data_IF_982063879175
#
_entry.id   IF_982063879175
#
_cell.length_a   1.000
_cell.length_b   1.000
_cell.length_c   1.000
_cell.angle_alpha   90.00
_cell.angle_beta   90.00
_cell.angle_gamma   90.00
#
_symmetry.space_group_name_H-M   'P 1'
#
loop_
_entity.id
_entity.type
_entity.pdbx_description
1 polymer ?
#
# COMPACT_ATOMS: atom_id res chain seq x y z
N UNK A 1 -47.42 -21.04 44.63
CA UNK A 1 -47.24 -20.68 42.98
C UNK A 1 -47.41 -21.42 42.21
N UNK A 2 -48.35 -20.78 41.20
CA UNK A 2 -49.04 -21.55 40.17
C UNK A 2 -48.45 -21.62 38.92
N UNK A 3 -48.58 -22.24 38.16
CA UNK A 3 -48.16 -22.60 36.69
C UNK A 3 -48.10 -21.32 35.95
N UNK A 4 -48.63 -20.09 36.09
CA UNK A 4 -48.65 -19.02 35.11
C UNK A 4 -47.19 -18.35 35.42
N UNK A 5 -47.03 -18.27 37.15
CA UNK A 5 -46.14 -17.46 37.47
C UNK A 5 -44.54 -17.58 36.79
N UNK A 6 -44.63 -19.44 36.86
CA UNK A 6 -43.59 -20.46 35.97
C UNK A 6 -43.32 -20.16 34.78
N UNK A 7 -44.17 -19.40 33.71
CA UNK A 7 -44.34 -19.34 32.61
C UNK A 7 -43.61 -18.03 32.10
N UNK A 8 -44.26 -16.85 32.79
CA UNK A 8 -44.21 -15.28 32.82
C UNK A 8 -42.43 -15.62 32.92
N UNK A 9 -42.13 -15.72 33.49
CA UNK A 9 -40.40 -15.90 34.64
C UNK A 9 -39.61 -16.61 33.55
N UNK A 10 -40.15 -16.96 32.64
CA UNK A 10 -39.30 -19.01 31.54
C UNK A 10 -39.35 -17.60 30.55
N UNK A 11 -40.43 -16.82 30.10
CA UNK A 11 -40.52 -15.97 28.95
C UNK A 11 -39.66 -14.83 28.98
N UNK A 12 -39.71 -14.33 30.44
CA UNK A 12 -38.63 -13.08 30.48
C UNK A 12 -37.27 -13.41 30.42
N UNK A 13 -36.99 -14.99 31.03
CA UNK A 13 -35.45 -15.16 31.07
C UNK A 13 -35.08 -15.62 29.38
N UNK A 14 -36.01 -16.09 28.36
CA UNK A 14 -35.60 -16.45 26.79
C UNK A 14 -35.85 -15.08 26.57
N UNK A 15 -36.27 -13.94 26.49
CA UNK A 15 -36.50 -12.20 25.95
C UNK A 15 -34.99 -11.67 26.26
N UNK A 16 -34.57 -12.28 27.76
CA UNK A 16 -33.18 -11.71 28.28
C UNK A 16 -32.08 -12.29 27.11
N UNK A 17 -32.24 -13.75 27.17
CA UNK A 17 -31.40 -14.35 26.35
C UNK A 17 -30.84 -13.92 24.97
N UNK A 18 -32.03 -13.84 24.48
CA UNK A 18 -31.82 -13.42 22.88
C UNK A 18 -31.68 -11.76 23.45
N UNK A 19 -31.85 -10.99 24.10
CA UNK A 19 -30.92 -9.59 23.88
C UNK A 19 -29.61 -9.68 24.24
N UNK A 20 -29.40 -10.95 24.80
CA UNK A 20 -27.48 -11.25 25.67
C UNK A 20 -27.22 -11.94 24.04
N UNK A 21 -27.79 -12.82 23.31
CA UNK A 21 -27.26 -13.06 22.37
C UNK A 21 -26.83 -11.95 21.27
N UNK A 22 -27.90 -11.29 20.78
CA UNK A 22 -27.50 -10.24 20.02
C UNK A 22 -26.61 -9.54 20.28
N UNK A 23 -26.79 -8.56 21.09
CA UNK A 23 -25.98 -7.88 22.30
C UNK A 23 -24.17 -8.46 22.25
N UNK A 24 -23.83 -9.52 22.16
CA UNK A 24 -22.57 -10.81 21.67
C UNK A 24 -22.30 -10.69 20.41
N UNK A 25 -23.19 -11.35 19.64
CA UNK A 25 -22.74 -11.14 18.10
C UNK A 25 -22.63 -9.39 17.77
N UNK A 26 -22.95 -8.80 18.38
CA UNK A 26 -22.92 -7.08 17.84
C UNK A 26 -21.31 -7.14 18.38
N UNK A 27 -20.72 -7.32 19.54
CA UNK A 27 -19.49 -6.89 20.12
C UNK A 27 -18.23 -7.58 19.76
N UNK A 28 -18.57 -8.97 19.26
CA UNK A 28 -17.96 -9.76 18.40
C UNK A 28 -17.35 -9.51 17.23
N UNK A 29 -18.75 -9.41 16.21
CA UNK A 29 -18.20 -8.69 15.38
C UNK A 29 -17.65 -7.28 15.35
N UNK A 30 -17.93 -6.38 16.13
CA UNK A 30 -17.13 -4.90 16.25
C UNK A 30 -15.64 -5.01 16.84
N UNK A 31 -14.98 -6.10 17.80
CA UNK A 31 -13.79 -6.69 18.23
C UNK A 31 -13.35 -7.29 16.55
N UNK A 32 -13.96 -8.10 15.91
CA UNK A 32 -13.32 -8.97 14.39
C UNK A 32 -13.11 -7.67 13.75
N UNK A 33 -14.19 -6.64 13.55
CA UNK A 33 -13.67 -5.22 12.54
C UNK A 33 -12.24 -5.13 13.50
N UNK A 34 -12.07 -4.74 14.27
CA UNK A 34 -10.56 -3.84 15.09
C UNK A 34 -9.31 -4.83 14.64
N UNK A 35 -9.81 -6.43 15.49
CA UNK A 35 -8.80 -7.37 14.54
C UNK A 35 -8.31 -7.28 13.27
N UNK A 36 -9.39 -6.96 12.12
CA UNK A 36 -9.23 -6.75 10.61
C UNK A 36 -8.70 -5.88 10.34
N UNK A 37 -8.77 -4.72 11.14
CA UNK A 37 -7.77 -3.63 11.30
C UNK A 37 -6.44 -3.52 11.57
N UNK A 38 -6.20 -4.25 12.54
CA UNK A 38 -4.57 -4.85 12.94
C UNK A 38 -3.90 -5.91 12.19
N UNK A 39 -4.55 -6.31 11.64
CA UNK A 39 -4.45 -7.83 10.82
C UNK A 39 -3.54 -6.92 9.75
N UNK A 40 -4.74 -5.97 9.13
CA UNK A 40 -4.23 -5.16 7.63
C UNK A 40 -2.87 -4.00 8.07
N UNK A 41 -2.74 -3.61 8.97
CA UNK A 41 -1.88 -2.52 9.69
C UNK A 41 -0.44 -3.56 9.53
N UNK A 42 -0.15 -4.94 10.74
CA UNK A 42 0.88 -6.01 9.97
C UNK A 42 1.00 -6.51 8.87
N UNK A 43 -0.10 -6.37 8.11
CA UNK A 43 0.29 -7.07 6.85
C UNK A 43 1.39 -6.10 6.28
N UNK A 44 0.16 -4.69 5.96
CA UNK A 44 0.96 -3.36 4.92
C UNK A 44 2.62 -3.35 5.82
N UNK A 45 2.61 -3.22 7.63
CA UNK A 45 3.90 -2.90 7.48
C UNK A 45 5.59 -3.78 7.38
N UNK A 46 4.93 -5.38 7.42
CA UNK A 46 5.51 -6.23 7.18
C UNK A 46 5.64 -6.80 5.85
N UNK A 47 4.97 -5.85 5.03
CA UNK A 47 5.51 -5.87 3.47
C UNK A 47 6.27 -4.66 3.34
N UNK A 48 6.45 -3.79 4.02
CA UNK A 48 7.65 -2.49 4.25
C UNK A 48 8.94 -3.21 4.64
N UNK A 49 8.41 -3.75 5.87
CA UNK A 49 10.28 -4.43 6.18
C UNK A 49 10.67 -5.48 5.08
N UNK A 50 9.91 -6.07 3.88
CA UNK A 50 10.38 -7.22 2.95
C UNK A 50 10.70 -6.28 2.17
N UNK A 51 10.10 -5.47 1.77
CA UNK A 51 10.76 -4.47 0.52
C UNK A 51 12.32 -4.07 0.74
N UNK A 52 12.15 -3.37 1.92
CA UNK A 52 13.42 -2.45 2.67
C UNK A 52 14.74 -3.99 2.55
N UNK A 53 14.50 -4.98 2.37
CA UNK A 53 15.11 -5.99 2.94
C UNK A 53 15.38 -7.04 1.77
N UNK A 54 14.57 -6.28 0.93
CA UNK A 54 14.67 -6.96 -0.30
C UNK A 54 14.56 -8.70 -0.72
N UNK A 55 13.66 -9.23 0.68
CA UNK A 55 12.92 -10.18 0.69
C UNK A 55 11.90 -10.04 -0.81
N UNK A 56 12.14 -10.22 -1.41
CA UNK A 56 10.94 -9.85 -2.80
C UNK A 56 9.98 -11.12 -2.92
N UNK A 57 10.28 -12.59 -2.20
CA UNK A 57 9.79 -13.76 -2.23
C UNK A 57 8.68 -13.36 -1.12
N UNK A 58 9.06 -13.03 0.03
CA UNK A 58 8.25 -12.56 1.20
C UNK A 58 7.14 -11.12 0.69
N UNK A 59 7.68 -10.47 0.15
CA UNK A 59 6.73 -9.59 -0.13
C UNK A 59 5.52 -9.80 -1.50
N UNK A 60 6.21 -10.66 -1.89
CA UNK A 60 5.04 -11.15 -2.71
C UNK A 60 4.12 -12.22 -2.92
N UNK A 61 4.54 -12.67 -1.31
CA UNK A 61 3.75 -13.74 -0.78
C UNK A 61 2.52 -13.07 0.44
N UNK A 62 2.53 -11.67 -0.15
CA UNK A 62 1.89 -10.81 0.90
C UNK A 62 0.43 -10.75 -0.10
N UNK A 63 0.43 -10.83 -1.58
CA UNK A 63 -0.51 -10.75 -2.04
C UNK A 63 -1.72 -11.22 -2.74
N UNK A 64 -2.74 -11.12 -3.08
CA UNK A 64 -3.90 -12.33 -3.36
C UNK A 64 -3.42 -12.22 -4.90
N UNK A 65 -3.78 -13.79 -5.04
CA UNK A 65 -3.45 -14.77 -6.43
C UNK A 65 -3.85 -13.54 -8.11
N UNK A 66 -5.26 -12.86 -7.31
CA UNK A 66 -5.52 -11.80 -8.47
C UNK A 66 -4.95 -10.40 -7.99
N UNK A 67 -3.95 -10.44 -7.53
CA UNK A 67 -3.57 -8.97 -7.46
C UNK A 67 -3.49 -7.72 -8.58
N UNK A 68 -3.30 -6.33 -8.08
CA UNK A 68 -3.03 -5.63 -9.50
C UNK A 68 -1.98 -4.40 -8.23
N UNK A 69 -0.73 -4.26 -9.12
CA UNK A 69 0.23 -3.36 -8.90
C UNK A 69 0.24 -2.33 -9.48
N UNK A 70 0.26 -0.86 -9.15
CA UNK A 70 0.16 -0.23 -9.89
C UNK A 70 1.66 0.54 -9.93
N UNK A 71 2.64 0.55 -10.70
CA UNK A 71 3.84 1.20 -10.27
C UNK A 71 4.71 1.73 -11.51
N UNK A 72 5.37 3.03 -11.37
CA UNK A 72 5.44 4.35 -12.22
C UNK A 72 4.63 4.25 -13.61
N UNK A 73 3.66 4.59 -13.37
CA UNK A 73 2.57 4.49 -14.68
C UNK A 73 2.33 2.76 -15.43
N UNK A 74 2.62 1.59 -14.76
CA UNK A 74 2.56 0.32 -15.48
C UNK A 74 1.68 -0.43 -14.38
N UNK A 75 0.79 -1.25 -15.17
CA UNK A 75 -0.04 -1.90 -14.03
C UNK A 75 0.52 -3.52 -14.60
N UNK A 76 0.50 -4.18 -13.06
CA UNK A 76 1.07 -5.60 -13.59
C UNK A 76 -0.16 -6.54 -12.39
N UNK A 77 -0.98 -7.22 -13.34
CA UNK A 77 -1.61 -8.30 -13.03
C UNK A 77 -1.82 -9.74 -12.56
N UNK A 78 -1.67 -10.25 -11.10
CA UNK A 78 -1.84 -11.54 -11.07
C UNK A 78 -0.65 -11.71 -10.27
N UNK A 79 -0.27 -12.57 -9.48
CA UNK A 79 1.39 -13.16 -9.16
C UNK A 79 2.37 -13.22 -9.50
N UNK A 80 2.04 -13.85 -11.06
CA UNK A 80 3.05 -13.78 -11.93
C UNK A 80 3.38 -12.57 -12.74
N UNK A 81 2.91 -11.62 -12.80
CA UNK A 81 3.23 -10.28 -13.07
C UNK A 81 3.67 -9.29 -11.31
N UNK A 82 3.27 -10.13 -10.22
CA UNK A 82 4.30 -9.61 -9.18
C UNK A 82 5.55 -9.95 -9.09
N UNK A 83 5.88 -11.58 -9.55
CA UNK A 83 7.00 -11.93 -9.48
C UNK A 83 7.61 -11.33 -10.38
N UNK A 84 6.99 -11.03 -11.40
CA UNK A 84 7.92 -10.14 -13.11
C UNK A 84 8.80 -8.93 -12.08
N UNK A 85 7.73 -7.52 -11.61
CA UNK A 85 8.06 -7.07 -10.73
C UNK A 85 9.37 -6.92 -9.69
N UNK A 86 8.94 -7.82 -8.90
CA UNK A 86 9.59 -8.01 -7.40
C UNK A 86 10.96 -8.77 -7.34
N UNK A 87 10.72 -9.88 -8.06
CA UNK A 87 11.47 -11.30 -7.72
C UNK A 87 12.31 -10.88 -9.27
N UNK A 88 12.31 -10.90 -10.50
CA UNK A 88 12.69 -10.30 -11.16
C UNK A 88 13.56 -9.34 -11.98
N UNK A 89 12.63 -8.28 -11.97
CA UNK A 89 13.36 -7.21 -12.07
C UNK A 89 14.23 -6.05 -10.74
N UNK A 90 13.59 -6.00 -9.62
CA UNK A 90 13.51 -5.51 -8.47
C UNK A 90 14.98 -6.39 -7.90
N UNK A 91 14.84 -7.89 -7.68
CA UNK A 91 15.80 -8.29 -7.02
C UNK A 91 17.00 -8.49 -7.83
N UNK A 92 17.22 -8.51 -9.36
CA UNK A 92 18.00 -8.28 -10.03
C UNK A 92 18.61 -7.37 -9.99
N UNK A 93 17.92 -6.37 -10.05
CA UNK A 93 18.73 -5.18 -10.40
C UNK A 93 19.13 -4.15 -9.31
N UNK A 94 18.76 -4.57 -7.79
CA UNK A 94 19.31 -4.18 -6.51
C UNK A 94 19.98 -5.47 -6.23
N UNK A 95 20.24 -6.59 -5.71
CA UNK A 95 20.54 -7.21 -5.28
C UNK A 95 21.99 -8.14 -5.78
N UNK A 96 21.18 -8.42 -7.44
CA UNK A 96 22.08 -9.27 -8.20
C UNK A 96 21.48 -10.30 -8.13
N UNK A 97 20.35 -10.53 -8.02
CA UNK A 97 19.32 -11.78 -7.59
C UNK A 97 19.29 -12.42 -6.54
N UNK A 98 19.76 -12.04 -5.51
CA UNK A 98 20.07 -12.48 -4.39
C UNK A 98 18.34 -12.26 -3.82
N UNK A 99 17.45 -12.79 -2.72
CA UNK A 99 16.70 -12.56 -1.95
C UNK A 99 17.24 -12.11 -0.78
N UNK A 100 17.34 -10.89 0.13
CA UNK A 100 17.62 -10.39 0.89
C UNK A 100 18.74 -9.56 0.80
N UNK A 101 19.38 -8.48 1.78
CA UNK A 101 20.14 -7.36 1.76
C UNK A 101 21.79 -7.63 1.60
N UNK A 102 22.35 -6.89 0.69
CA UNK A 102 23.69 -6.81 0.13
C UNK A 102 24.45 -6.07 0.31
N UNK A 103 25.47 -6.01 0.49
CA UNK A 103 26.40 -5.07 0.85
C UNK A 103 26.42 -3.93 0.27
N UNK A 104 26.28 -2.79 1.06
CA UNK A 104 26.45 -1.24 0.39
C UNK A 104 24.84 -0.94 -0.39
N UNK A 105 24.19 -1.56 0.06
CA UNK A 105 22.43 -0.81 -0.49
C UNK A 105 22.01 -0.84 1.04
N UNK A 106 21.41 0.09 0.42
CA UNK A 106 20.39 1.05 1.48
C UNK A 106 19.15 1.32 1.04
N UNK A 107 17.79 0.69 1.69
CA UNK A 107 16.69 1.07 1.12
C UNK A 107 15.83 0.73 2.13
N UNK A 108 15.47 2.10 3.04
CA UNK A 108 13.82 1.84 3.86
C UNK A 108 13.03 2.63 3.76
N UNK A 109 11.86 2.30 3.48
CA UNK A 109 10.54 2.57 3.41
C UNK A 109 9.60 2.54 4.54
N UNK A 110 9.79 3.35 5.82
CA UNK A 110 9.29 3.52 6.99
C UNK A 110 7.50 3.95 6.19
N UNK A 111 6.64 3.16 6.58
CA UNK A 111 5.48 2.96 6.42
C UNK A 111 4.52 4.16 7.40
N UNK A 112 3.89 4.81 7.09
CA UNK A 112 3.03 5.75 8.07
C UNK A 112 1.45 6.55 8.12
N UNK A 113 1.41 6.93 9.20
CA UNK A 113 -0.67 7.73 8.90
C UNK A 113 -1.32 6.42 8.43
N UNK A 114 -1.18 5.36 8.71
CA UNK A 114 -2.73 4.63 7.89
C UNK A 114 -4.04 5.03 8.59
N UNK A 115 -4.50 4.63 7.59
CA UNK A 115 -6.16 5.08 7.55
C UNK A 115 -6.59 3.45 7.19
N UNK A 116 -7.59 2.89 7.77
CA UNK A 116 -7.90 1.73 7.12
C UNK A 116 -9.41 1.37 7.59
N UNK A 117 -10.15 1.22 6.60
CA UNK A 117 -11.61 0.93 7.12
C UNK A 117 -11.76 -0.13 6.23
N UNK A 118 -12.58 -1.37 7.33
CA UNK A 118 -12.80 -2.74 6.79
C UNK A 118 -14.66 -3.08 6.48
N UNK A 119 -14.64 -3.69 5.29
CA UNK A 119 -16.32 -3.44 5.33
C UNK A 119 -16.95 -4.25 6.32
N UNK A 120 -18.24 -3.94 5.97
CA UNK A 120 -19.13 -4.60 7.09
C UNK A 120 -19.38 -5.93 7.42
N UNK A 121 -19.08 -6.40 6.14
CA UNK A 121 -19.07 -8.29 5.99
C UNK A 121 -17.72 -9.03 5.96
N UNK A 122 -16.22 -8.06 6.57
CA UNK A 122 -15.05 -8.13 6.92
C UNK A 122 -14.55 -8.80 5.64
N UNK A 123 -14.94 -8.74 4.68
CA UNK A 123 -14.29 -10.00 3.79
C UNK A 123 -13.42 -8.65 2.70
N UNK A 124 -13.48 -7.57 2.35
CA UNK A 124 -12.73 -6.65 1.88
C UNK A 124 -12.53 -5.51 2.69
N UNK A 125 -11.54 -4.94 2.50
CA UNK A 125 -10.98 -3.79 3.17
C UNK A 125 -10.14 -2.18 2.11
N UNK A 126 -10.06 -1.76 2.28
CA UNK A 126 -9.25 -0.60 1.43
C UNK A 126 -8.50 0.26 2.99
N UNK A 127 -7.01 1.41 2.80
CA UNK A 127 -6.50 1.55 3.18
C UNK A 127 -5.49 2.64 2.78
N UNK A 128 -5.04 3.48 3.20
CA UNK A 128 -4.36 4.82 2.90
C UNK A 128 -3.26 4.69 3.94
N UNK A 129 -1.73 4.79 3.33
CA UNK A 129 -0.29 5.13 3.62
C UNK A 129 0.55 5.71 3.05
N UNK A 130 0.83 6.66 3.87
CA UNK A 130 2.10 7.64 4.32
C UNK A 130 3.36 7.05 3.17
N UNK A 131 4.22 7.01 2.81
CA UNK A 131 5.41 6.51 2.52
C UNK A 131 6.88 7.42 2.30
N UNK A 132 7.70 7.42 3.38
CA UNK A 132 8.91 7.86 3.53
C UNK A 132 9.87 6.63 2.68
N UNK A 133 10.76 7.25 1.80
CA UNK A 133 11.54 6.41 1.14
C UNK A 133 13.22 6.88 1.20
N UNK A 134 14.16 6.18 1.97
CA UNK A 134 15.46 6.53 1.52
C UNK A 134 16.25 5.49 1.01
N UNK A 135 17.01 5.83 -0.29
CA UNK A 135 17.63 4.83 -1.12
C UNK A 135 19.28 5.33 -1.45
N UNK A 136 19.97 4.20 -1.34
CA UNK A 136 21.27 4.47 -1.75
C UNK A 136 22.68 3.60 -1.64
N UNK A 137 23.57 3.62 -2.56
CA UNK A 137 24.24 2.96 -2.80
C UNK A 137 25.60 3.64 -1.77
N UNK A 138 26.43 2.89 -1.02
CA UNK A 138 27.93 3.18 -0.62
C UNK A 138 28.81 3.01 -1.64
N UNK A 139 30.38 3.96 -1.54
CA UNK A 139 30.96 3.95 -2.48
C UNK A 139 32.05 2.70 -2.85
N UNK A 140 32.42 1.50 -1.88
CA UNK A 140 32.50 0.16 -1.24
C UNK A 140 31.50 -0.24 -2.54
N UNK A 141 30.47 -0.20 -2.53
CA UNK A 141 29.59 -1.55 -3.05
C UNK A 141 29.86 -1.64 -4.25
N UNK A 142 30.54 -0.99 -5.15
CA UNK A 142 31.33 -0.70 -6.55
C UNK A 142 32.20 -0.07 -6.55
N UNK A 143 33.61 -1.31 -6.83
CA UNK A 143 34.65 -0.57 -7.03
C UNK A 143 35.24 -0.28 -8.25
N UNK A 144 34.32 -0.07 -9.00
CA UNK A 144 34.39 1.01 -10.42
C UNK A 144 34.47 2.08 -10.25
N UNK A 145 35.01 2.92 -10.20
CA UNK A 145 35.18 4.51 -10.30
C UNK A 145 34.09 5.22 -10.91
N UNK A 146 33.76 4.85 -12.15
CA UNK A 146 32.53 5.26 -12.83
C UNK A 146 30.91 4.80 -12.27
N UNK A 147 31.15 4.24 -11.33
CA UNK A 147 29.65 3.87 -10.49
C UNK A 147 29.64 5.13 -9.22
N UNK A 148 28.80 5.83 -9.49
CA UNK A 148 28.60 6.65 -9.03
C UNK A 148 27.53 6.79 -7.90
N UNK A 149 27.97 6.65 -6.43
CA UNK A 149 27.27 6.07 -5.32
C UNK A 149 26.09 7.13 -5.24
N UNK A 150 25.12 6.53 -5.07
CA UNK A 150 23.58 7.45 -5.60
C UNK A 150 22.89 7.66 -3.85
N UNK A 151 22.10 8.51 -3.83
CA UNK A 151 21.77 8.58 -2.64
C UNK A 151 20.54 9.75 -2.84
N UNK A 152 18.99 9.06 -2.47
CA UNK A 152 17.81 9.98 -2.27
C UNK A 152 16.87 9.64 -1.61
N UNK A 153 15.80 10.77 -1.62
CA UNK A 153 14.64 10.29 -0.53
C UNK A 153 13.25 10.51 -1.35
N UNK A 154 12.04 9.80 -1.44
CA UNK A 154 11.15 9.95 -1.96
C UNK A 154 10.11 9.81 -0.94
N UNK A 155 9.02 10.45 -1.46
CA UNK A 155 7.73 10.06 -0.62
C UNK A 155 6.96 10.23 -1.51
N UNK A 156 5.72 9.19 -1.24
CA UNK A 156 4.64 8.17 -2.33
C UNK A 156 3.57 7.72 -0.84
N UNK A 157 2.20 7.79 -1.36
CA UNK A 157 1.34 7.73 -1.09
C UNK A 157 1.07 6.01 -1.45
N UNK A 158 0.07 5.40 -0.77
CA UNK A 158 -0.71 4.14 -0.96
C UNK A 158 -2.18 4.27 -0.66
N UNK A 159 -3.03 3.47 -1.53
CA UNK A 159 -4.70 3.85 -1.48
C UNK A 159 -4.70 1.99 -2.06
N UNK A 160 -4.93 1.60 -1.26
CA UNK A 160 -4.27 0.05 -1.22
C UNK A 160 -6.44 -0.40 -1.09
N UNK A 161 -6.08 -1.48 -1.70
CA UNK A 161 -7.48 -2.61 -1.20
C UNK A 161 -6.96 -3.92 -0.53
N UNK A 162 -7.68 -4.40 0.17
CA UNK A 162 -7.75 -5.86 0.64
C UNK A 162 -8.91 -6.18 0.40
N UNK A 163 -8.47 -8.01 0.47
CA UNK A 163 -9.15 -9.06 0.68
C UNK A 163 -8.57 -10.06 1.44
N UNK A 164 -10.27 -10.69 2.49
CA UNK A 164 -9.76 -11.31 3.32
C UNK A 164 -10.04 -13.20 2.63
N UNK A 165 -9.15 -14.06 2.57
CA UNK A 165 -9.44 -15.61 1.90
C UNK A 165 -8.96 -16.16 2.79
N UNK A 166 -9.66 -17.62 3.58
CA UNK A 166 -9.95 -18.54 4.43
C UNK A 166 -8.92 -17.94 5.67
N UNK A 167 -9.72 -17.07 6.65
CA UNK A 167 -9.11 -15.85 7.01
C UNK A 167 -8.47 -15.15 6.90
N UNK A 168 -7.26 -15.06 6.38
CA UNK A 168 -6.10 -14.40 6.41
C UNK A 168 -6.60 -13.36 4.91
N UNK A 169 -6.23 -12.11 5.33
CA UNK A 169 -5.77 -10.54 4.59
C UNK A 169 -4.80 -11.01 3.69
N UNK A 170 -5.07 -10.07 2.22
CA UNK A 170 -3.90 -10.17 1.40
C UNK A 170 -4.29 -8.99 0.45
N UNK A 171 -3.29 -8.39 0.11
CA UNK A 171 -3.19 -7.01 -0.52
C UNK A 171 -3.84 -7.76 -1.99
N UNK A 172 -4.87 -7.21 -2.38
CA UNK A 172 -6.02 -6.80 -3.61
C UNK A 172 -4.82 -5.81 -4.53
N UNK A 173 -4.88 -4.75 -4.39
CA UNK A 173 -4.49 -3.78 -4.94
C UNK A 173 -3.80 -2.99 -4.32
N UNK A 174 -2.38 -2.68 -4.79
CA UNK A 174 -1.41 -2.02 -4.50
C UNK A 174 -0.96 -0.85 -5.64
N UNK A 175 -1.86 0.16 -5.13
CA UNK A 175 -1.50 1.44 -6.09
C UNK A 175 -0.34 2.57 -4.94
N UNK A 176 0.54 2.38 -5.67
CA UNK A 176 2.27 3.26 -5.51
C UNK A 176 2.17 4.54 -6.37
N UNK A 177 1.73 5.44 -5.42
CA UNK A 177 1.83 6.75 -5.90
C UNK A 177 2.66 7.55 -5.37
N UNK A 178 4.40 7.84 -5.88
CA UNK A 178 4.73 8.47 -5.84
C UNK A 178 4.43 10.33 -6.13
N UNK A 179 4.47 11.00 -5.35
CA UNK A 179 4.75 12.40 -4.47
C UNK A 179 5.54 13.07 -4.96
N UNK A 180 6.61 12.92 -4.61
CA UNK A 180 8.20 13.45 -4.65
C UNK A 180 9.33 13.06 -4.90
N UNK A 181 9.89 13.55 -5.12
CA UNK A 181 11.95 12.80 -5.40
C UNK A 181 12.96 14.17 -4.72
N UNK A 182 14.11 13.56 -4.00
CA UNK A 182 14.90 14.76 -3.58
C UNK A 182 16.34 13.67 -3.87
N UNK A 183 17.35 14.38 -4.18
CA UNK A 183 19.11 14.28 -4.12
C UNK A 183 18.80 14.51 -2.80
N UNK A 184 19.91 14.09 -2.52
CA UNK A 184 20.52 14.17 -0.62
C UNK A 184 20.73 15.74 -0.81
N UNK A 185 22.17 15.94 -2.05
CA UNK A 185 22.42 17.17 -2.26
C UNK A 185 21.92 18.32 -2.09
N UNK A 186 20.64 18.16 -3.19
CA UNK A 186 20.41 19.48 -3.22
C UNK A 186 18.96 19.91 -2.50
N UNK A 187 18.27 18.55 -2.01
CA UNK A 187 17.06 18.58 -1.14
C UNK A 187 15.85 19.14 -2.39
N UNK A 188 14.32 19.19 -2.08
CA UNK A 188 13.28 18.85 -2.96
C UNK A 188 13.24 20.05 -3.58
N UNK A 189 13.94 21.08 -3.50
CA UNK A 189 13.59 22.87 -3.89
C UNK A 189 14.49 22.43 -5.26
N UNK A 190 15.10 21.63 -5.41
CA UNK A 190 16.09 21.28 -6.97
C UNK A 190 15.73 20.07 -7.44
N UNK A 191 14.19 19.04 -6.69
CA UNK A 191 13.96 17.99 -7.43
C UNK A 191 14.46 17.32 -9.51
N UNK A 192 14.56 17.02 -9.89
CA UNK A 192 14.72 16.93 -11.19
C UNK A 192 13.51 16.44 -11.64
N UNK A 193 12.84 16.18 -12.38
CA UNK A 193 11.30 16.16 -13.06
C UNK A 193 11.12 15.05 -13.53
N UNK A 194 12.37 14.46 -14.12
CA UNK A 194 12.18 12.72 -14.21
C UNK A 194 12.97 11.94 -13.52
N UNK A 195 13.64 11.82 -12.24
CA UNK A 195 14.13 11.51 -11.25
C UNK A 195 14.55 10.01 -11.25
N UNK A 196 12.95 9.14 -11.14
CA UNK A 196 12.98 7.87 -11.89
C UNK A 196 11.65 8.07 -13.25
N UNK A 197 11.72 7.81 -14.12
CA UNK A 197 11.41 7.62 -15.24
C UNK A 197 9.86 6.82 -15.11
N UNK A 198 8.77 7.00 -15.81
CA UNK A 198 7.52 5.98 -16.04
C UNK A 198 7.79 4.58 -17.01
N UNK A 199 7.65 3.84 -17.09
CA UNK A 199 7.23 3.31 -17.85
C UNK A 199 6.60 3.26 -19.34
N UNK A 200 7.16 2.45 -20.18
CA UNK A 200 7.26 3.16 -21.50
C UNK A 200 6.44 1.87 -22.30
N UNK A 201 7.49 0.85 -22.23
CA UNK A 201 6.87 -0.46 -23.00
C UNK A 201 6.40 -1.60 -21.75
N UNK A 202 5.78 -2.38 -22.70
CA UNK A 202 4.83 -3.29 -21.71
C UNK A 202 5.05 -4.93 -22.19
N UNK A 203 5.14 -5.66 -21.13
CA UNK A 203 5.56 -7.01 -21.62
C UNK A 203 5.04 -7.66 -22.74
N UNK A 204 5.26 -8.26 -24.02
CA UNK A 204 6.64 -9.02 -23.81
C UNK A 204 7.90 -8.57 -24.23
N UNK A 205 7.75 -7.22 -24.55
CA UNK A 205 8.96 -6.31 -25.40
C UNK A 205 9.28 -5.79 -24.37
N UNK A 206 9.13 -5.86 -23.03
CA UNK A 206 10.24 -5.53 -22.07
C UNK A 206 10.34 -6.73 -21.32
N UNK A 207 10.64 -8.03 -21.02
CA UNK A 207 10.49 -8.91 -20.06
C UNK A 207 10.26 -8.76 -18.93
N UNK A 208 10.68 -7.19 -18.50
CA UNK A 208 10.77 -6.89 -17.23
C UNK A 208 9.67 -5.76 -17.17
N UNK A 209 8.56 -5.76 -18.19
CA UNK A 209 7.34 -4.41 -18.30
C UNK A 209 6.04 -4.66 -17.26
N UNK A 210 5.21 -3.69 -17.59
CA UNK A 210 4.05 -4.08 -16.79
C UNK A 210 3.58 -4.59 -18.06
N UNK A 211 2.07 -5.20 -17.49
CA UNK A 211 0.71 -5.85 -18.46
C UNK A 211 0.24 -4.78 -19.58
N UNK A 212 0.30 -4.00 -18.52
CA UNK A 212 -0.67 -2.57 -19.34
C UNK A 212 0.21 -1.40 -18.71
N UNK A 213 0.24 0.20 -19.61
CA UNK A 213 0.44 1.24 -19.52
C UNK A 213 -0.69 1.87 -18.90
N UNK A 214 -0.51 2.49 -17.26
CA UNK A 214 -1.69 3.42 -17.11
C UNK A 214 -1.67 4.59 -17.40
N UNK A 215 -3.45 4.80 -17.45
CA UNK A 215 -3.77 6.05 -17.97
C UNK A 215 -4.05 7.44 -17.12
N UNK A 216 -3.79 6.91 -16.25
CA UNK A 216 -3.73 8.05 -14.90
C UNK A 216 -2.42 8.04 -14.12
N UNK A 217 -0.95 8.33 -14.29
CA UNK A 217 0.44 8.27 -13.74
C UNK A 217 0.39 9.44 -13.07
N UNK A 218 0.93 9.30 -11.37
CA UNK A 218 0.70 10.45 -10.58
C UNK A 218 1.17 11.38 -10.73
N UNK A 219 0.89 12.77 -9.94
CA UNK A 219 1.62 14.11 -10.40
C UNK A 219 2.68 13.97 -8.99
N UNK A 220 3.76 14.64 -9.90
CA UNK A 220 4.45 14.40 -8.95
C UNK A 220 5.37 16.02 -8.91
N UNK A 221 5.61 16.13 -7.65
CA UNK A 221 6.44 17.50 -7.38
C UNK A 221 7.27 18.24 -8.01
N UNK A 222 7.17 19.20 -8.96
CA UNK A 222 6.56 20.20 -8.26
C UNK A 222 5.06 20.81 -8.20
N UNK A 223 4.64 19.72 -9.07
CA UNK A 223 2.90 19.59 -8.94
C UNK A 223 2.63 18.62 -8.28
N UNK A 224 1.35 18.79 -7.80
CA UNK A 224 0.38 18.30 -6.59
C UNK A 224 -1.31 17.81 -6.58
N UNK A 225 -1.27 16.56 -6.18
CA UNK A 225 -2.38 15.98 -6.49
C UNK A 225 -3.07 15.48 -5.21
N UNK A 226 -4.15 15.60 -4.70
CA UNK A 226 -5.06 15.36 -3.26
C UNK A 226 -5.22 14.00 -4.10
N UNK A 227 -5.14 12.90 -3.55
CA UNK A 227 -6.00 11.25 -4.40
C UNK A 227 -6.81 11.18 -3.43
N UNK A 228 -8.28 11.23 -4.01
CA UNK A 228 -9.24 10.27 -3.63
C UNK A 228 -9.44 10.05 -2.59
N UNK A 229 -10.53 9.92 -1.32
CA UNK A 229 -10.19 9.27 -0.31
C UNK A 229 -11.32 8.47 0.10
N UNK A 230 -10.75 7.11 0.47
CA UNK A 230 -12.01 5.75 0.75
C UNK A 230 -13.18 6.47 1.73
N UNK A 231 -12.63 7.23 2.63
CA UNK A 231 -13.24 7.34 4.08
C UNK A 231 -14.32 8.93 4.09
N UNK A 232 -14.97 8.45 4.64
CA UNK A 232 -15.71 10.00 5.25
C UNK A 232 -15.05 10.76 6.39
N UNK A 233 -15.10 11.95 6.08
CA UNK A 233 -14.90 12.88 7.45
C UNK A 233 -15.03 12.90 8.98
N UNK A 234 -14.14 11.97 9.19
CA UNK A 234 -14.65 11.34 10.40
C UNK A 234 -15.57 12.33 11.71
N UNK A 235 -15.46 13.36 11.53
CA UNK A 235 -16.76 14.75 12.57
C UNK A 235 -17.34 14.61 12.11
N UNK A 236 -17.75 14.90 10.80
CA UNK A 236 -18.76 15.40 9.99
C UNK A 236 -19.77 14.50 9.22
N UNK A 237 -19.07 13.49 8.75
CA UNK A 237 -19.98 11.95 8.36
C UNK A 237 -20.32 12.49 6.90
N UNK A 238 -19.56 13.44 6.54
CA UNK A 238 -19.75 13.81 4.82
C UNK A 238 -18.61 13.36 3.94
N UNK A 239 -19.16 13.08 3.07
CA UNK A 239 -17.86 12.51 1.89
C UNK A 239 -16.64 13.53 1.71
N UNK A 240 -15.34 13.13 1.72
CA UNK A 240 -14.26 14.23 1.54
C UNK A 240 -14.06 14.46 0.28
N UNK A 241 -14.71 15.83 0.33
CA UNK A 241 -13.95 16.01 -1.38
C UNK A 241 -12.94 16.63 -1.79
N UNK A 242 -12.07 16.14 -2.86
CA UNK A 242 -10.51 16.53 -3.32
C UNK A 242 -10.49 17.68 -4.32
N UNK A 243 -9.70 18.66 -3.88
CA UNK A 243 -9.44 20.12 -4.85
C UNK A 243 -8.76 19.31 -5.49
N UNK A 244 -8.90 20.77 -7.00
CA UNK A 244 -8.21 20.36 -8.24
C UNK A 244 -6.76 20.20 -7.88
N UNK A 245 -5.80 19.57 -9.16
CA UNK A 245 -4.93 19.56 -8.83
C UNK A 245 -3.83 20.73 -9.03
N UNK A 246 -2.77 20.96 -8.13
CA UNK A 246 -2.39 22.31 -8.18
C UNK A 246 -1.18 21.61 -9.37
N UNK A 247 -1.35 22.44 -10.37
CA UNK A 247 -0.14 21.88 -11.99
C UNK A 247 0.52 23.35 -12.16
N UNK A 248 1.84 23.31 -12.80
CA UNK A 248 2.21 24.11 -13.60
C UNK A 248 1.44 25.09 -14.33
N UNK A 249 1.50 26.79 -14.40
CA UNK A 249 0.48 27.47 -15.35
C UNK A 249 0.63 27.23 -16.72
N UNK A 250 -0.43 26.28 -17.14
CA UNK A 250 -0.47 26.32 -18.85
C UNK A 250 -0.01 28.21 -19.62
N UNK A 251 1.14 27.90 -20.21
CA UNK A 251 1.48 28.69 -21.27
C UNK A 251 3.11 29.54 -20.56
N UNK A 252 3.31 29.54 -19.15
CA UNK A 252 4.17 29.93 -18.58
C UNK A 252 5.69 29.01 -18.76
N UNK A 253 7.13 29.76 -19.22
CA UNK A 253 8.60 29.31 -19.51
C UNK A 253 8.71 28.85 -17.71
N UNK A 254 8.82 27.69 -18.01
CA UNK A 254 9.78 26.98 -17.36
C UNK A 254 11.41 27.64 -17.10
#
# INVERSE_FOLDING_TARGET
MTTHDSAEHLAGSAQRLVGLERRLAELEHRLGVLEDVQAIRRLQHLYGYFIDKCMYEEAVACFDEECEIYFFGGVYRGLASARRLYCERFRNRFTGGKNGPVFGFLLDHPVMQDVIDVAGDRQTAQARFRLMMQAGTHYERDPDPHTVARQWWEGALYENTYLKRDGVWRIKTLDYRPVWFSTFENGWAFAPPDFVPLLTTTYPEDPEGPDELSNSPPLRWPEHEVLPFHCVHPVTGQPIATPPPGRWPVGSKR
#
